data_IF_259707086786
#
_entry.id   IF_259707086786
#
_cell.length_a   1.000
_cell.length_b   1.000
_cell.length_c   1.000
_cell.angle_alpha   90.00
_cell.angle_beta   90.00
_cell.angle_gamma   90.00
#
_symmetry.space_group_name_H-M   'P 1'
#
loop_
_entity.id
_entity.type
_entity.pdbx_description
1 polymer ?
#
# COMPACT_ATOMS: atom_id res chain seq x y z
N UNK A 1 1.31 30.27 -34.88
CA UNK A 1 2.55 29.84 -34.36
C UNK A 1 1.61 30.21 -32.77
N UNK A 2 1.55 30.92 -32.43
CA UNK A 2 1.33 31.13 -30.93
C UNK A 2 0.55 30.37 -30.35
N UNK A 3 -0.83 29.87 -31.26
CA UNK A 3 -2.21 29.08 -30.56
C UNK A 3 -1.29 27.71 -30.30
N UNK A 4 -0.30 27.40 -31.21
CA UNK A 4 0.22 25.43 -30.83
C UNK A 4 1.58 26.15 -29.52
N UNK A 5 1.88 27.05 -29.10
CA UNK A 5 2.69 27.04 -28.02
C UNK A 5 1.80 26.96 -26.69
N UNK A 6 0.48 27.29 -26.93
CA UNK A 6 -0.68 28.13 -25.26
C UNK A 6 -0.80 26.48 -25.72
N UNK A 7 -1.10 25.92 -26.67
CA UNK A 7 -1.84 24.51 -26.44
C UNK A 7 -0.73 23.50 -25.83
N UNK A 8 0.31 23.78 -26.54
CA UNK A 8 1.57 22.47 -25.38
C UNK A 8 1.60 23.21 -24.34
N UNK A 9 2.05 24.53 -23.88
CA UNK A 9 2.09 24.42 -22.35
C UNK A 9 0.99 24.17 -21.52
N UNK A 10 -0.64 23.89 -21.83
CA UNK A 10 -1.69 23.88 -21.44
C UNK A 10 -1.87 22.06 -21.29
N UNK A 11 -1.10 21.47 -22.27
CA UNK A 11 -0.96 20.28 -22.37
C UNK A 11 -0.19 19.54 -21.05
N UNK A 12 1.20 20.20 -21.12
CA UNK A 12 1.80 20.01 -19.98
C UNK A 12 1.39 20.24 -18.67
N UNK A 13 0.65 21.55 -18.27
CA UNK A 13 0.04 21.54 -17.01
C UNK A 13 -0.88 20.45 -16.37
N UNK A 14 -1.75 19.98 -17.30
CA UNK A 14 -2.21 18.64 -17.22
C UNK A 14 -2.16 17.79 -16.84
N UNK A 15 -0.63 17.05 -17.62
CA UNK A 15 0.12 16.18 -17.10
C UNK A 15 0.70 16.21 -15.92
N UNK A 16 1.12 17.43 -15.03
CA UNK A 16 1.65 17.76 -14.11
C UNK A 16 0.44 17.20 -13.08
N UNK A 17 -0.64 18.26 -13.17
CA UNK A 17 -1.71 17.92 -12.24
C UNK A 17 -2.15 16.25 -12.02
N UNK A 18 -2.33 15.79 -12.65
CA UNK A 18 -2.82 14.45 -12.85
C UNK A 18 -1.54 13.36 -12.25
N UNK A 19 -0.67 14.15 -12.67
CA UNK A 19 0.76 12.83 -11.89
C UNK A 19 0.51 13.30 -10.15
N UNK A 20 -0.21 14.44 -9.49
CA UNK A 20 0.40 14.68 -8.44
C UNK A 20 -1.03 14.44 -7.76
N UNK A 21 -2.00 14.05 -8.54
CA UNK A 21 -3.27 13.58 -8.05
C UNK A 21 -2.92 12.00 -8.20
N UNK A 22 -2.46 11.15 -8.66
CA UNK A 22 -1.95 10.09 -8.35
C UNK A 22 -0.69 9.81 -7.18
N UNK A 23 0.23 11.00 -7.19
CA UNK A 23 0.85 10.98 -6.08
C UNK A 23 0.25 11.04 -4.79
N UNK A 24 -0.36 12.17 -4.32
CA UNK A 24 -1.10 12.08 -3.42
C UNK A 24 -2.29 11.11 -2.71
N UNK A 25 -3.18 10.31 -3.70
CA UNK A 25 -3.99 8.97 -3.76
C UNK A 25 -2.76 8.14 -3.59
N UNK A 26 -2.03 7.72 -3.90
CA UNK A 26 -0.49 6.84 -3.35
C UNK A 26 -0.67 7.07 -2.03
N UNK A 27 -0.25 7.91 -1.59
CA UNK A 27 0.12 8.35 -0.01
C UNK A 27 -0.78 8.29 0.99
N UNK A 28 -2.02 9.10 0.47
CA UNK A 28 -3.41 8.22 1.36
C UNK A 28 -3.01 6.88 1.49
N UNK A 29 -3.34 5.91 0.32
CA UNK A 29 -3.46 4.52 0.48
C UNK A 29 -2.08 4.17 0.95
N UNK A 30 -1.36 4.44 0.85
CA UNK A 30 -0.40 3.85 1.65
C UNK A 30 -0.49 4.55 3.28
N UNK A 31 -0.78 5.25 3.77
CA UNK A 31 -1.06 5.39 5.20
C UNK A 31 -2.38 4.60 5.82
N UNK A 32 -2.98 4.62 4.83
CA UNK A 32 -4.43 3.83 5.06
C UNK A 32 -3.91 2.62 5.22
N UNK A 33 -3.34 2.20 4.10
CA UNK A 33 -3.17 0.09 4.44
C UNK A 33 -2.46 0.05 5.60
N UNK A 34 -1.28 0.86 5.95
CA UNK A 34 -0.23 0.74 7.25
C UNK A 34 -1.40 0.68 8.24
N UNK A 35 -2.86 1.41 8.41
CA UNK A 35 -3.14 1.29 9.72
C UNK A 35 -3.52 0.15 9.76
N UNK A 36 -4.16 0.03 7.93
CA UNK A 36 -5.05 -1.95 8.20
C UNK A 36 -4.18 -2.87 8.77
N UNK A 37 -3.10 -3.02 8.05
CA UNK A 37 -1.58 -4.25 8.09
C UNK A 37 -1.57 -3.93 10.32
N UNK A 38 -1.55 -2.82 10.76
CA UNK A 38 -1.36 -2.71 11.97
C UNK A 38 -2.52 -3.05 13.10
N UNK A 39 -3.98 -2.87 12.62
CA UNK A 39 -4.81 -3.27 12.72
C UNK A 39 -5.23 -4.74 12.78
N UNK A 40 -4.67 -5.01 11.82
CA UNK A 40 -4.57 -6.86 11.91
C UNK A 40 -3.92 -7.33 12.45
N UNK A 41 -2.52 -6.93 12.72
CA UNK A 41 -1.62 -7.33 13.59
C UNK A 41 -1.67 -7.43 15.06
N UNK A 42 -2.13 -6.47 15.29
CA UNK A 42 -3.10 -6.09 16.88
C UNK A 42 -4.11 -7.65 17.16
N UNK A 43 -5.05 -7.72 15.81
CA UNK A 43 -5.83 -8.74 15.87
C UNK A 43 -5.17 -10.17 15.99
N UNK A 44 -4.29 -10.47 15.13
CA UNK A 44 -3.78 -11.52 15.32
C UNK A 44 -3.04 -11.91 16.90
N UNK A 45 -2.54 -10.70 17.53
CA UNK A 45 -1.62 -10.98 18.62
C UNK A 45 -2.75 -11.61 19.81
N UNK A 46 -4.04 -10.43 19.79
CA UNK A 46 -4.84 -10.80 20.44
C UNK A 46 -5.58 -12.03 20.73
N UNK A 47 -5.88 -12.64 19.35
CA UNK A 47 -6.70 -13.83 19.25
C UNK A 47 -5.16 -15.25 19.25
N UNK A 48 -4.20 -14.50 18.72
CA UNK A 48 -3.01 -15.85 19.15
C UNK A 48 -3.23 -16.55 17.40
N UNK A 49 -3.86 -16.20 16.58
CA UNK A 49 -4.04 -16.59 15.28
C UNK A 49 -3.07 -16.26 13.87
N UNK A 50 -2.64 -16.92 13.29
CA UNK A 50 -1.49 -16.22 12.27
C UNK A 50 -2.27 -15.62 10.95
N UNK A 51 -2.18 -14.45 11.06
CA UNK A 51 -3.07 -13.79 10.00
C UNK A 51 -1.84 -12.99 8.68
N UNK A 52 -2.65 -13.76 7.46
CA UNK A 52 -1.68 -12.53 6.26
C UNK A 52 -2.32 -11.60 5.49
N UNK A 53 -1.73 -11.17 4.61
CA UNK A 53 -2.36 -10.15 3.74
C UNK A 53 -1.89 -10.48 2.39
N UNK A 54 -2.89 -10.66 1.67
CA UNK A 54 -2.30 -10.98 0.09
C UNK A 54 -3.00 -9.96 -0.56
N UNK A 55 -2.70 -9.16 -1.85
CA UNK A 55 -3.14 -8.52 -2.96
C UNK A 55 -3.75 -9.17 -4.02
N UNK A 56 -4.72 -9.14 -4.32
CA UNK A 56 -5.37 -10.22 -5.56
C UNK A 56 -5.31 -9.25 -6.57
N UNK A 57 -5.12 -10.64 -8.00
CA UNK A 57 -5.53 -10.30 -8.88
C UNK A 57 -6.04 -9.67 -9.62
N UNK A 58 -7.51 -9.65 -8.71
CA UNK A 58 -8.94 -9.32 -9.90
C UNK A 58 -9.25 -7.90 -8.67
N UNK A 59 -8.55 -7.44 -8.33
CA UNK A 59 -8.25 -6.01 -7.57
C UNK A 59 -8.99 -6.19 -6.10
N UNK A 60 -7.95 -5.57 -5.28
CA UNK A 60 -8.42 -5.12 -3.89
C UNK A 60 -7.30 -6.23 -3.01
N UNK A 61 -7.02 -6.78 -2.00
CA UNK A 61 -6.54 -7.61 -0.92
C UNK A 61 -7.40 -8.16 0.02
N UNK A 62 -7.31 -9.02 0.54
CA UNK A 62 -7.68 -10.08 1.69
C UNK A 62 -6.50 -10.35 2.86
N UNK A 63 -7.42 -10.49 4.06
CA UNK A 63 -6.29 -10.94 5.23
C UNK A 63 -7.24 -12.03 5.30
N UNK A 64 -6.08 -13.09 5.44
CA UNK A 64 -5.90 -14.42 5.78
C UNK A 64 -5.92 -14.66 7.27
N UNK A 65 -7.04 -15.56 7.90
CA UNK A 65 -6.69 -16.08 9.57
C UNK A 65 -7.85 -14.99 10.19
N UNK A 66 -8.07 -14.04 9.99
CA UNK A 66 -8.81 -13.52 10.85
C UNK A 66 -10.06 -13.80 11.33
N UNK A 67 -10.63 -13.53 12.63
CA UNK A 67 -12.12 -14.01 13.10
C UNK A 67 -13.11 -13.00 11.93
N UNK A 68 -14.05 -13.77 11.45
CA UNK A 68 -14.84 -13.42 10.67
C UNK A 68 -15.46 -11.81 10.77
N UNK A 69 -15.73 -11.75 12.25
CA UNK A 69 -16.47 -10.41 12.65
C UNK A 69 -15.14 -9.36 12.39
N UNK A 70 -13.92 -9.63 12.66
CA UNK A 70 -13.10 -8.46 12.51
C UNK A 70 -12.74 -8.38 10.97
N UNK A 71 -12.91 -9.62 10.12
CA UNK A 71 -12.42 -9.76 8.56
C UNK A 71 -13.95 -8.46 8.06
N UNK A 72 -15.12 -8.58 8.51
CA UNK A 72 -16.01 -7.62 8.27
C UNK A 72 -15.67 -6.57 8.71
N UNK A 73 -14.85 -5.91 9.46
CA UNK A 73 -14.85 -4.70 9.79
C UNK A 73 -13.44 -4.42 8.95
N UNK A 74 -13.16 -4.69 8.45
CA UNK A 74 -11.45 -4.32 7.12
C UNK A 74 -12.09 -4.43 5.98
N UNK A 75 -11.79 -3.24 5.29
CA UNK A 75 -11.60 -3.14 3.58
C UNK A 75 -11.17 -3.66 3.20
N UNK A 76 -11.48 -4.41 2.09
CA UNK A 76 -10.95 -5.74 1.06
C UNK A 76 -10.81 -4.71 -0.33
N UNK A 77 -10.96 -3.50 -0.60
CA UNK A 77 -10.38 -2.70 -1.73
C UNK A 77 -9.70 -1.54 -1.72
N UNK A 78 -9.09 -1.43 -2.61
CA UNK A 78 -8.52 -0.07 -3.29
C UNK A 78 -9.49 1.35 -2.85
N UNK A 79 -8.52 2.45 -2.33
CA UNK A 79 -10.12 3.86 -2.63
C UNK A 79 -9.93 4.05 -4.32
N UNK A 80 -8.96 3.52 -4.81
CA UNK A 80 -8.88 3.79 -6.36
C UNK A 80 -8.65 2.64 -7.18
N UNK A 81 -9.85 2.47 -7.91
CA UNK A 81 -9.61 0.53 -8.27
C UNK A 81 -8.16 0.46 -9.17
N UNK A 82 -8.05 0.98 -9.91
CA UNK A 82 -6.45 1.63 -10.72
C UNK A 82 -5.32 1.05 -9.43
N UNK A 83 -6.11 1.32 -8.80
CA UNK A 83 -4.07 0.56 -7.56
C UNK A 83 -4.19 -0.64 -7.62
N UNK A 84 -2.83 -1.24 -7.68
CA UNK A 84 -2.80 -2.85 -7.51
C UNK A 84 -0.75 -2.32 -6.41
N UNK A 85 -0.65 -3.69 -6.42
CA UNK A 85 0.28 -3.84 -5.27
C UNK A 85 0.76 -5.07 -5.37
N UNK A 86 2.13 -5.18 -5.14
CA UNK A 86 3.39 -5.69 -5.11
C UNK A 86 4.10 -6.71 -4.13
N UNK A 87 4.18 -7.27 -3.01
CA UNK A 87 4.82 -7.73 -2.16
C UNK A 87 5.98 -7.78 -2.26
N UNK A 88 7.29 -7.60 -2.39
CA UNK A 88 8.37 -8.05 -2.96
C UNK A 88 9.14 -9.27 -2.18
N UNK A 89 9.80 -10.11 -2.44
CA UNK A 89 10.25 -11.25 -2.41
C UNK A 89 10.08 -12.13 -1.79
N UNK A 90 8.12 -12.27 -1.89
CA UNK A 90 7.09 -12.86 -0.82
C UNK A 90 5.76 -13.20 -1.57
N UNK A 91 5.04 -14.18 -1.49
CA UNK A 91 3.81 -14.20 -2.12
C UNK A 91 2.62 -13.66 -0.59
N UNK A 92 3.13 -13.23 0.27
CA UNK A 92 1.93 -12.47 1.38
C UNK A 92 3.03 -11.97 2.50
N UNK A 93 2.11 -11.20 3.19
CA UNK A 93 2.51 -10.27 4.83
C UNK A 93 1.87 -10.96 5.71
N UNK A 94 3.41 -11.68 6.39
CA UNK A 94 2.85 -12.06 7.54
C UNK A 94 2.72 -11.06 8.52
N UNK A 95 1.47 -10.50 9.37
CA UNK A 95 0.97 -9.93 10.36
C UNK A 95 0.92 -10.09 11.54
N UNK A 96 1.50 -11.66 11.75
CA UNK A 96 1.65 -12.41 13.64
C UNK A 96 0.95 -13.65 13.22
N UNK A 97 0.44 -14.14 14.86
CA UNK A 97 0.85 -13.68 16.09
C UNK A 97 2.46 -13.46 17.12
N UNK A 98 3.49 -13.90 15.94
CA UNK A 98 5.21 -13.79 16.92
C UNK A 98 5.12 -12.30 16.91
N UNK A 99 5.74 -11.79 17.80
CA UNK A 99 6.35 -10.64 17.92
C UNK A 99 7.60 -10.07 17.29
N UNK A 100 8.08 -10.72 17.03
CA UNK A 100 9.49 -10.67 15.93
C UNK A 100 9.07 -11.19 14.56
N UNK A 101 8.91 -10.28 13.34
CA UNK A 101 8.50 -10.74 12.07
C UNK A 101 9.82 -10.39 10.75
N UNK A 102 9.66 -11.09 9.83
CA UNK A 102 10.82 -10.62 8.93
C UNK A 102 10.76 -9.37 8.26
N UNK A 103 11.69 -8.43 7.99
CA UNK A 103 11.50 -7.40 7.55
C UNK A 103 10.13 -7.55 6.02
N UNK A 104 9.59 -7.17 5.73
CA UNK A 104 8.50 -6.86 4.65
C UNK A 104 8.29 -5.81 3.92
N UNK A 105 7.75 -5.93 2.92
CA UNK A 105 7.51 -4.39 2.34
C UNK A 105 6.71 -4.91 0.64
N UNK A 106 5.79 -3.47 0.45
CA UNK A 106 4.81 -3.67 -0.53
C UNK A 106 5.35 -2.88 -0.89
N UNK A 107 5.09 -3.01 -2.49
CA UNK A 107 5.06 -1.93 -3.28
C UNK A 107 3.60 -1.34 -3.93
N UNK A 108 2.79 -0.20 -4.03
CA UNK A 108 1.52 0.41 -4.46
C UNK A 108 1.59 1.07 -5.44
N UNK A 109 1.27 0.20 -6.74
CA UNK A 109 1.23 1.39 -8.41
C UNK A 109 0.02 1.74 -8.62
N UNK A 110 -0.18 3.11 -9.22
CA UNK A 110 -1.18 3.80 -9.37
C UNK A 110 -0.84 4.51 -10.70
N UNK A 111 -1.46 4.29 -12.26
CA UNK A 111 -0.46 4.92 -13.17
C UNK A 111 1.19 4.40 -13.27
N UNK A 112 2.02 5.40 -13.18
CA UNK A 112 3.38 5.36 -13.09
C UNK A 112 3.84 5.89 -12.28
N UNK A 113 2.98 5.71 -10.96
CA UNK A 113 3.84 6.47 -9.42
C UNK A 113 3.55 5.03 -8.97
N UNK A 114 4.04 4.45 -7.86
CA UNK A 114 4.63 3.77 -6.52
C UNK A 114 4.86 4.15 -5.59
N UNK A 115 4.82 3.58 -4.32
CA UNK A 115 4.95 3.82 -3.44
C UNK A 115 5.03 2.63 -2.24
N UNK A 116 6.01 3.04 -1.34
CA UNK A 116 6.56 1.36 -0.31
C UNK A 116 5.60 1.75 0.55
N UNK A 117 5.74 0.70 1.07
CA UNK A 117 4.91 0.06 2.48
C UNK A 117 5.77 -0.79 3.07
N UNK A 118 6.24 -0.79 4.02
CA UNK A 118 7.17 -1.45 4.91
C UNK A 118 7.32 -1.27 6.19
N UNK A 119 7.64 -2.69 6.65
CA UNK A 119 8.10 -2.82 8.32
C UNK A 119 9.33 -3.34 8.04
N UNK A 120 10.38 -3.58 9.33
CA UNK A 120 11.49 -3.84 9.45
C UNK A 120 11.21 -4.93 10.19
N UNK A 121 10.01 -5.42 10.79
CA UNK A 121 9.98 -6.37 11.62
C UNK A 121 9.55 -6.17 13.08
N UNK A 122 9.75 -4.95 13.84
CA UNK A 122 9.60 -4.54 15.15
C UNK A 122 8.99 -3.30 14.91
N UNK A 123 9.20 -2.26 14.62
CA UNK A 123 8.34 -1.71 14.45
C UNK A 123 6.96 -1.40 13.75
N UNK A 124 6.31 -0.67 13.73
CA UNK A 124 5.30 -0.67 12.95
C UNK A 124 5.11 -0.58 11.27
N UNK A 125 4.04 -1.15 10.85
CA UNK A 125 4.25 -0.70 8.93
C UNK A 125 3.93 0.59 8.88
N UNK A 126 4.87 1.15 8.27
CA UNK A 126 4.69 2.90 7.65
C UNK A 126 5.01 2.87 5.85
N UNK A 127 4.42 4.33 5.24
CA UNK A 127 5.22 4.59 3.98
C UNK A 127 6.55 4.50 3.81
N UNK A 128 7.14 4.39 3.03
CA UNK A 128 8.41 4.11 3.11
C UNK A 128 9.17 4.88 1.68
N UNK A 129 9.38 6.20 1.55
CA UNK A 129 9.94 7.10 0.79
C UNK A 129 10.81 6.06 -0.55
N UNK A 130 10.44 6.27 -1.51
CA UNK A 130 11.24 5.48 -2.35
C UNK A 130 12.04 6.35 -2.94
N UNK A 131 12.28 7.89 -2.59
CA UNK A 131 13.06 8.57 -3.25
C UNK A 131 14.39 8.45 -2.88
N UNK A 132 14.53 8.03 -1.54
CA UNK A 132 15.78 8.45 -0.83
C UNK A 132 16.64 6.59 -0.91
N UNK A 133 15.63 6.27 -1.03
CA UNK A 133 16.59 4.42 -1.63
C UNK A 133 17.17 3.79 -0.42
N UNK A 134 16.79 4.40 0.93
CA UNK A 134 17.40 4.16 2.34
C UNK A 134 16.31 3.28 2.82
N UNK A 135 15.07 3.21 2.41
CA UNK A 135 13.91 2.65 3.25
C UNK A 135 14.23 1.41 3.35
N UNK A 136 14.94 0.61 2.85
CA UNK A 136 15.22 -1.00 3.10
C UNK A 136 16.31 -1.42 3.76
N UNK A 137 15.91 -1.60 4.92
CA UNK A 137 17.10 -1.63 5.88
C UNK A 137 17.51 -3.47 5.47
#
# INVERSE_FOLDING_TARGET
>A
MVVIVIVAIASAAVAVVLRDRSQSKLEEEGARLSALLETARTQSRIVGTDVRWVPLTTGGFEFIGLPPQAAKELPSHWLDSGTTATIVGAPQLLLGPEPLLPAQRVVLHLGERELAVGSDGLAPFRVIDQATGEAAP
#
